data_IF_363260156344
#
_entry.id   IF_363260156344
#
_cell.length_a   1.000
_cell.length_b   1.000
_cell.length_c   1.000
_cell.angle_alpha   90.00
_cell.angle_beta   90.00
_cell.angle_gamma   90.00
#
_symmetry.space_group_name_H-M   'P 1'
#
loop_
_entity.id
_entity.type
_entity.pdbx_description
1 polymer ?
#
# COMPACT_ATOMS: atom_id res chain seq x y z
N UNK A 1 -16.87 16.62 -1.80
CA UNK A 1 -16.61 16.49 -0.74
C UNK A 1 -15.38 15.31 -0.90
N UNK A 2 -13.95 15.12 -1.27
CA UNK A 2 -13.49 14.42 -1.20
C UNK A 2 -13.41 13.27 -0.26
N UNK A 3 -12.99 12.23 -0.01
CA UNK A 3 -12.61 11.60 1.10
C UNK A 3 -10.98 11.75 1.37
N UNK A 4 -11.19 12.40 2.40
CA UNK A 4 -9.79 12.48 3.20
C UNK A 4 -8.90 11.13 2.86
N UNK A 5 -7.90 10.91 2.07
CA UNK A 5 -7.32 9.52 1.61
C UNK A 5 -6.36 9.27 3.06
N UNK A 6 -7.23 9.03 4.29
CA UNK A 6 -6.11 7.94 5.17
C UNK A 6 -5.97 6.44 4.46
N UNK A 7 -5.06 7.03 4.21
CA UNK A 7 -4.52 5.18 4.12
C UNK A 7 -3.82 4.30 4.94
N UNK A 8 -4.41 3.28 5.13
CA UNK A 8 -4.08 1.90 6.60
C UNK A 8 -2.94 1.07 5.92
N UNK A 9 -1.33 1.47 6.10
CA UNK A 9 -0.89 0.29 5.76
C UNK A 9 -1.13 -1.02 6.74
N UNK A 10 -1.44 -2.18 6.41
CA UNK A 10 -1.55 -3.11 6.98
C UNK A 10 -0.67 -4.33 6.64
N UNK A 11 0.10 -4.64 7.76
CA UNK A 11 1.18 -5.73 7.27
C UNK A 11 1.24 -7.07 8.75
N UNK A 12 1.59 -8.06 8.10
CA UNK A 12 2.20 -9.42 8.51
C UNK A 12 2.82 -9.53 9.76
N UNK A 13 4.00 -8.47 9.84
CA UNK A 13 4.86 -8.57 10.77
C UNK A 13 4.72 -7.05 11.46
N UNK A 14 5.95 -7.44 13.07
CA UNK A 14 5.81 -7.02 13.76
C UNK A 14 7.47 -5.61 13.57
N UNK A 15 6.65 -4.44 13.75
CA UNK A 15 8.35 -3.37 13.26
C UNK A 15 9.40 -3.88 13.78
N UNK A 16 9.07 -4.46 15.03
CA UNK A 16 11.39 -4.93 15.15
C UNK A 16 11.46 -5.97 14.49
N UNK A 17 10.58 -6.76 13.90
CA UNK A 17 11.03 -7.55 12.72
C UNK A 17 11.26 -7.50 11.50
N UNK A 18 10.65 -6.17 11.12
CA UNK A 18 10.73 -5.05 10.28
C UNK A 18 12.07 -4.90 9.62
N UNK A 19 12.64 -4.54 10.83
CA UNK A 19 13.81 -3.13 10.51
C UNK A 19 15.45 -3.62 10.36
N UNK A 20 15.22 -5.51 10.47
CA UNK A 20 16.70 -5.70 9.52
C UNK A 20 16.18 -5.64 8.12
N UNK A 21 14.79 -5.96 7.58
CA UNK A 21 14.17 -6.47 6.44
C UNK A 21 14.26 -4.98 5.47
N UNK A 22 13.76 -3.79 6.33
CA UNK A 22 14.23 -2.24 5.46
C UNK A 22 15.06 -1.61 5.52
N UNK A 23 16.62 -2.20 6.01
CA UNK A 23 17.61 -1.87 6.19
C UNK A 23 18.26 -2.29 3.95
N UNK A 24 18.19 -3.40 3.77
CA UNK A 24 18.37 -4.39 2.66
C UNK A 24 16.94 -3.53 1.62
N UNK A 25 16.23 -2.65 1.69
CA UNK A 25 15.45 -2.08 1.00
C UNK A 25 16.02 -1.10 0.01
N UNK A 26 17.88 -1.34 -0.82
CA UNK A 26 17.91 -0.87 -1.70
C UNK A 26 18.34 -1.64 -3.19
N UNK A 27 17.36 -1.39 -4.35
CA UNK A 27 17.50 -1.76 -5.03
C UNK A 27 16.21 -3.18 -4.92
N UNK A 28 15.29 -3.09 -4.96
CA UNK A 28 14.06 -4.19 -5.92
C UNK A 28 13.56 -3.53 -6.25
N UNK A 29 12.98 -4.01 -7.72
CA UNK A 29 11.95 -3.36 -8.53
C UNK A 29 10.49 -3.62 -7.83
N UNK A 30 9.85 -2.60 -7.45
CA UNK A 30 8.33 -2.36 -7.04
C UNK A 30 7.69 -3.02 -7.85
N UNK A 31 7.35 -4.62 -8.09
CA UNK A 31 6.72 -5.20 -9.23
C UNK A 31 5.11 -4.94 -9.00
N UNK A 32 4.87 -3.56 -9.43
CA UNK A 32 3.24 -3.49 -10.16
C UNK A 32 2.46 -4.42 -10.85
N UNK A 33 1.77 -4.80 -9.91
CA UNK A 33 0.72 -6.02 -10.94
C UNK A 33 -0.68 -5.31 -10.39
N UNK A 34 -0.56 -4.64 -11.88
CA UNK A 34 -1.92 -3.92 -12.16
C UNK A 34 -2.92 -4.16 -13.23
N UNK A 35 -2.43 -5.73 -13.65
CA UNK A 35 -3.88 -6.32 -14.59
C UNK A 35 -3.91 -7.35 -14.03
N UNK A 36 -4.92 -8.01 -13.43
CA UNK A 36 -5.50 -9.44 -13.09
C UNK A 36 -7.30 -9.55 -13.51
N UNK A 37 -6.52 -9.73 -15.12
CA UNK A 37 -8.34 -10.04 -15.72
C UNK A 37 -7.81 -11.28 -17.00
N UNK A 38 -7.88 -12.46 -16.29
CA UNK A 38 -8.13 -13.29 -17.64
C UNK A 38 -7.68 -15.00 -17.11
N UNK A 39 -6.75 -14.88 -16.02
CA UNK A 39 -6.51 -16.63 -15.28
C UNK A 39 -5.58 -16.20 -13.94
N UNK A 40 -6.52 -14.94 -13.13
CA UNK A 40 -6.42 -14.73 -12.42
C UNK A 40 -5.61 -16.05 -10.82
N UNK A 41 -6.67 -17.21 -10.98
CA UNK A 41 -5.96 -18.36 -10.05
C UNK A 41 -4.16 -18.21 -10.47
N UNK A 42 -4.00 -18.80 -11.71
CA UNK A 42 -2.62 -19.25 -12.29
C UNK A 42 -1.68 -18.15 -12.14
N UNK A 43 -2.24 -16.56 -12.07
CA UNK A 43 -1.25 -15.89 -11.67
C UNK A 43 -0.85 -15.80 -10.43
N UNK A 44 -1.94 -15.86 -9.34
CA UNK A 44 -2.04 -15.37 -8.09
C UNK A 44 -1.03 -16.73 -7.46
N UNK A 45 -0.95 -18.03 -8.06
CA UNK A 45 -0.25 -19.28 -7.41
C UNK A 45 1.25 -19.29 -8.04
N UNK A 46 1.68 -18.11 -9.50
CA UNK A 46 2.62 -17.95 -10.32
C UNK A 46 3.56 -17.24 -9.10
N UNK A 47 2.82 -15.91 -8.84
CA UNK A 47 3.42 -15.07 -8.13
C UNK A 47 4.14 -15.31 -6.70
N UNK A 48 3.17 -16.44 -6.21
CA UNK A 48 3.56 -16.74 -5.20
C UNK A 48 5.04 -17.37 -4.75
N UNK A 49 4.89 -18.18 -5.90
CA UNK A 49 5.85 -19.59 -6.15
C UNK A 49 7.28 -18.72 -6.47
N UNK A 50 7.38 -17.82 -7.79
CA UNK A 50 8.32 -16.85 -8.15
C UNK A 50 9.01 -15.98 -6.58
N UNK A 51 7.79 -15.74 -5.71
CA UNK A 51 8.00 -14.20 -4.33
C UNK A 51 9.17 -15.83 -3.44
N UNK A 52 8.86 -16.59 -3.62
CA UNK A 52 9.25 -17.98 -2.33
C UNK A 52 10.54 -18.38 -2.93
N UNK A 53 10.87 -18.16 -4.61
CA UNK A 53 12.22 -18.65 -5.35
C UNK A 53 12.97 -17.42 -5.52
N UNK A 54 12.31 -16.06 -5.05
CA UNK A 54 13.78 -14.97 -4.92
C UNK A 54 13.69 -14.32 -3.57
N UNK A 55 13.37 -15.12 -2.51
CA UNK A 55 13.33 -14.63 -1.55
C UNK A 55 15.38 -14.47 -1.13
N UNK A 56 15.30 -13.09 -0.29
CA UNK A 56 14.22 -12.45 0.47
C UNK A 56 13.38 -11.37 -0.57
N UNK A 57 11.99 -11.64 -0.20
CA UNK A 57 11.06 -10.35 -1.14
C UNK A 57 10.24 -9.76 0.02
N UNK A 58 9.45 -8.48 -0.26
CA UNK A 58 7.91 -8.83 -0.02
C UNK A 58 7.06 -8.37 -0.68
N UNK A 59 5.92 -8.92 -0.50
CA UNK A 59 5.05 -8.94 -1.26
C UNK A 59 3.90 -7.54 -1.21
N UNK A 60 3.73 -6.48 -1.71
CA UNK A 60 2.78 -5.49 -1.89
C UNK A 60 1.56 -5.95 -2.46
N UNK A 61 0.14 -5.51 -1.82
CA UNK A 61 -0.81 -5.51 -1.83
C UNK A 61 -1.59 -4.13 -2.00
N UNK A 62 -2.00 -2.95 -2.93
CA UNK A 62 -2.67 -2.09 -2.82
C UNK A 62 -4.06 -2.64 -3.05
N UNK A 63 -4.75 -1.71 -2.30
CA UNK A 63 -5.94 -1.50 -2.12
C UNK A 63 -6.98 -2.83 -1.82
N UNK A 64 -6.33 -3.65 -0.60
CA UNK A 64 -6.42 -5.05 -0.72
C UNK A 64 -7.78 -4.98 0.24
N UNK A 65 -8.30 -4.02 0.46
CA UNK A 65 -9.95 -3.86 0.64
C UNK A 65 -10.65 -4.28 -0.16
N UNK A 66 -10.17 -3.76 -1.77
CA UNK A 66 -11.07 -4.38 -2.96
C UNK A 66 -10.89 -5.77 -3.22
N UNK A 67 -9.76 -6.53 -3.07
CA UNK A 67 -9.88 -7.90 -2.72
C UNK A 67 -10.38 -8.37 -1.47
N UNK A 68 -9.80 -8.36 -0.79
CA UNK A 68 -10.63 -9.20 0.37
C UNK A 68 -11.15 -8.20 1.02
N UNK A 69 -12.44 -7.85 0.84
CA UNK A 69 -12.94 -6.99 1.53
C UNK A 69 -14.73 -8.01 2.22
N UNK A 70 -14.91 -7.66 3.24
CA UNK A 70 -16.26 -8.45 3.80
C UNK A 70 -17.27 -8.26 3.15
N UNK A 71 -17.70 -8.90 1.93
CA UNK A 71 -18.98 -9.70 1.41
C UNK A 71 -19.10 -8.22 0.23
N UNK A 72 -19.31 -8.42 -0.89
CA UNK A 72 -20.74 -8.54 -2.12
C UNK A 72 -21.08 -9.56 -1.61
N UNK A 73 -23.01 -9.09 -1.72
CA UNK A 73 -24.01 -10.47 -1.28
C UNK A 73 -23.76 -11.32 -2.84
N UNK A 74 -25.35 -12.01 -3.24
CA UNK A 74 -26.10 -12.53 -3.95
C UNK A 74 -25.51 -12.19 -5.35
N UNK A 75 -24.46 -10.98 -5.44
CA UNK A 75 -24.16 -10.02 -6.80
C UNK A 75 -22.47 -10.02 -6.95
N UNK A 76 -22.12 -11.10 -5.98
CA UNK A 76 -20.69 -11.43 -5.96
C UNK A 76 -19.85 -11.79 -7.71
N UNK A 77 -19.48 -11.38 -8.34
CA UNK A 77 -18.88 -12.80 -9.07
C UNK A 77 -18.36 -13.36 -8.63
N UNK A 78 -18.43 -14.89 -9.44
CA UNK A 78 -17.92 -16.03 -8.80
C UNK A 78 -16.78 -16.42 -9.48
N UNK A 79 -16.18 -15.02 -10.50
CA UNK A 79 -14.62 -15.25 -10.02
C UNK A 79 -13.73 -14.55 -9.31
N UNK A 80 -14.58 -13.66 -8.90
CA UNK A 80 -13.77 -12.73 -7.66
C UNK A 80 -13.51 -13.41 -6.18
N UNK A 81 -14.80 -14.61 -6.07
CA UNK A 81 -14.78 -14.99 -4.81
C UNK A 81 -13.53 -16.15 -5.30
N UNK A 82 -13.46 -17.06 -6.07
CA UNK A 82 -12.39 -18.08 -6.97
C UNK A 82 -11.07 -17.11 -6.35
N UNK A 83 -10.70 -16.03 -6.84
CA UNK A 83 -9.86 -15.60 -7.05
C UNK A 83 -9.15 -15.30 -5.26
N UNK A 84 -10.28 -14.44 -4.36
CA UNK A 84 -10.03 -14.35 -3.43
C UNK A 84 -9.78 -15.46 -2.30
N UNK A 85 -10.68 -17.03 -2.50
CA UNK A 85 -10.00 -18.23 -2.06
C UNK A 85 -8.58 -18.51 -2.47
N UNK A 86 -8.33 -18.38 -3.70
CA UNK A 86 -7.10 -18.88 -4.28
C UNK A 86 -5.88 -17.81 -3.41
N UNK A 87 -5.66 -16.65 -3.39
CA UNK A 87 -4.93 -15.48 -2.96
C UNK A 87 -4.81 -15.95 -1.24
N UNK A 88 -6.30 -16.62 -0.41
CA UNK A 88 -5.66 -16.73 0.84
C UNK A 88 -5.52 -18.07 1.10
N UNK A 89 -5.60 -19.32 0.42
CA UNK A 89 -4.76 -20.27 -0.10
C UNK A 89 -2.81 -20.52 -0.46
N UNK A 90 -2.74 -19.60 -1.01
CA UNK A 90 -1.22 -19.25 -0.97
C UNK A 90 -0.73 -18.15 -0.11
N UNK A 91 -1.21 -17.60 0.39
CA UNK A 91 -0.63 -16.82 1.78
C UNK A 91 -0.78 -17.63 2.38
N UNK A 92 -1.73 -18.19 3.12
CA UNK A 92 -1.19 -19.54 4.10
C UNK A 92 0.05 -20.99 3.70
N UNK A 93 0.14 -21.05 2.47
CA UNK A 93 0.90 -21.69 2.03
C UNK A 93 2.61 -20.74 2.48
N UNK A 94 2.58 -19.79 2.48
CA UNK A 94 4.05 -19.08 2.45
C UNK A 94 4.12 -19.18 3.96
N UNK A 95 3.22 -18.89 5.13
CA UNK A 95 3.55 -18.98 6.69
C UNK A 95 4.02 -19.79 6.84
N UNK A 96 3.90 -21.42 6.34
CA UNK A 96 3.70 -22.75 6.86
C UNK A 96 4.97 -23.28 6.95
N UNK A 97 6.21 -22.37 5.68
CA UNK A 97 7.91 -22.65 5.67
C UNK A 97 8.31 -21.47 6.42
N UNK A 98 8.75 -22.29 7.25
CA UNK A 98 9.59 -21.31 8.32
C UNK A 98 11.07 -20.59 8.08
N UNK A 99 12.12 -21.28 7.02
CA UNK A 99 12.61 -20.51 6.06
C UNK A 99 12.95 -19.85 5.15
N UNK A 100 11.29 -19.58 4.75
CA UNK A 100 11.10 -18.44 3.46
C UNK A 100 9.54 -18.18 4.11
N UNK A 101 9.77 -17.40 4.97
CA UNK A 101 8.36 -16.77 5.45
C UNK A 101 8.56 -15.09 4.52
N UNK A 102 7.98 -15.36 3.32
CA UNK A 102 7.59 -13.76 3.09
C UNK A 102 6.86 -12.82 3.38
N UNK A 103 7.15 -11.57 3.82
CA UNK A 103 5.96 -10.64 4.02
C UNK A 103 5.07 -10.35 3.90
N UNK A 104 3.90 -9.93 3.85
CA UNK A 104 2.66 -9.59 2.98
C UNK A 104 2.89 -7.82 3.20
N UNK A 105 2.46 -6.92 2.18
CA UNK A 105 2.18 -5.32 2.98
C UNK A 105 1.06 -5.19 2.34
N UNK A 106 -0.50 -4.68 3.00
CA UNK A 106 -1.30 -4.06 2.22
C UNK A 106 -1.79 -3.27 2.68
N UNK A 107 -1.98 -2.36 1.35
CA UNK A 107 -2.55 -1.07 1.56
C UNK A 107 -4.01 -0.96 1.24
N UNK A 108 -4.80 -0.18 2.18
CA UNK A 108 -6.23 -0.19 2.37
C UNK A 108 -6.56 0.84 2.97
N UNK A 109 -7.81 1.57 1.64
CA UNK A 109 -8.50 2.93 1.83
C UNK A 109 -9.35 2.62 3.02
N UNK A 110 -10.19 1.58 2.97
CA UNK A 110 -11.31 0.99 4.16
C UNK A 110 -11.13 0.18 4.78
N UNK A 111 -9.87 0.22 5.78
CA UNK A 111 -9.49 -0.90 6.70
C UNK A 111 -10.67 -1.86 7.10
N UNK A 112 -12.00 -1.16 7.28
CA UNK A 112 -12.61 -1.84 8.35
C UNK A 112 -13.91 -2.36 7.26
N UNK A 113 -13.66 -2.26 6.34
CA UNK A 113 -14.43 -3.17 5.12
C UNK A 113 -13.86 -4.49 4.64
N UNK A 114 -12.38 -4.74 5.57
CA UNK A 114 -11.93 -6.23 5.58
C UNK A 114 -12.17 -7.27 5.86
N UNK A 115 -13.09 -8.23 5.47
CA UNK A 115 -13.28 -9.38 6.12
C UNK A 115 -12.37 -9.77 7.55
N UNK A 116 -12.91 -10.68 8.55
CA UNK A 116 -12.48 -10.86 9.78
C UNK A 116 -10.63 -11.87 9.64
N UNK A 117 -11.11 -12.74 8.29
CA UNK A 117 -10.29 -13.60 8.40
C UNK A 117 -8.40 -13.07 7.60
N UNK A 118 -8.91 -11.51 7.29
CA UNK A 118 -7.51 -11.04 6.44
C UNK A 118 -7.09 -10.12 7.77
N UNK A 119 -8.17 -9.34 8.71
CA UNK A 119 -7.87 -8.41 9.76
C UNK A 119 -6.81 -9.53 10.63
N UNK A 120 -7.27 -10.39 10.95
CA UNK A 120 -6.17 -11.63 11.64
C UNK A 120 -4.66 -12.36 11.05
N UNK A 121 -5.04 -11.96 9.68
CA UNK A 121 -3.58 -11.98 9.10
C UNK A 121 -2.53 -11.05 9.36
N UNK A 122 -3.45 -9.70 9.33
CA UNK A 122 -3.08 -8.45 9.28
C UNK A 122 -2.71 -7.75 10.68
N UNK A 123 -1.96 -8.42 11.69
CA UNK A 123 -1.97 -7.97 13.20
C UNK A 123 -1.35 -6.83 13.24
N UNK A 124 -0.53 -6.13 12.41
CA UNK A 124 -0.25 -4.95 12.62
C UNK A 124 -0.77 -4.14 11.53
N UNK A 125 -1.46 -2.95 11.80
CA UNK A 125 -1.69 -1.56 11.46
C UNK A 125 -1.07 -0.18 11.76
N UNK A 126 -0.69 0.23 10.86
CA UNK A 126 0.15 1.96 11.23
C UNK A 126 -0.90 3.02 9.97
N UNK A 127 -1.52 3.23 10.62
CA UNK A 127 -2.51 4.60 10.19
C UNK A 127 -1.54 5.83 9.81
N UNK A 128 -1.63 6.07 8.33
CA UNK A 128 -1.28 6.91 7.52
C UNK A 128 -2.45 8.37 7.61
N UNK A 129 -2.39 9.55 8.18
CA UNK A 129 -3.13 10.57 8.55
C UNK A 129 -2.70 11.16 7.16
N UNK A 130 -3.52 12.94 7.16
CA UNK A 130 -3.31 13.84 6.68
C UNK A 130 -1.83 14.57 6.67
N UNK A 131 -1.19 14.79 5.85
CA UNK A 131 0.68 15.48 6.57
C UNK A 131 0.14 16.97 7.33
N UNK A 132 0.44 16.94 8.79
CA UNK A 132 0.43 18.52 9.32
C UNK A 132 1.43 19.31 8.43
N UNK A 133 0.71 20.67 9.07
CA UNK A 133 1.73 21.45 8.33
C UNK A 133 3.34 21.61 8.37
N UNK A 134 3.79 21.40 8.92
CA UNK A 134 5.14 20.92 8.87
C UNK A 134 5.70 19.60 7.87
N UNK A 135 4.77 18.51 7.67
CA UNK A 135 5.41 17.19 6.61
C UNK A 135 4.97 17.98 5.41
N UNK A 136 3.44 18.98 5.18
CA UNK A 136 3.22 19.53 4.20
C UNK A 136 4.56 20.38 3.53
N UNK A 137 4.87 20.94 4.20
CA UNK A 137 6.20 22.16 4.43
C UNK A 137 7.57 20.90 3.36
N UNK A 138 7.73 20.03 4.11
CA UNK A 138 8.46 18.96 3.78
C UNK A 138 8.51 18.53 2.48
N UNK A 139 7.25 17.98 2.43
CA UNK A 139 6.77 17.41 0.90
C UNK A 139 6.84 17.93 -0.42
N UNK A 140 6.33 19.40 -0.02
CA UNK A 140 6.52 20.44 -1.12
C UNK A 140 8.15 21.00 -1.27
N UNK A 141 9.02 20.86 -0.18
CA UNK A 141 10.85 21.25 -0.71
C UNK A 141 11.13 19.87 -1.16
N UNK A 142 10.58 18.68 -1.03
CA UNK A 142 10.81 17.45 -1.75
C UNK A 142 10.52 17.65 -3.32
N UNK A 143 9.81 18.07 -3.70
CA UNK A 143 8.55 18.14 -4.73
C UNK A 143 9.02 19.14 -5.66
N UNK A 144 9.33 20.12 -4.92
CA UNK A 144 10.42 21.74 -6.00
C UNK A 144 10.94 21.82 -5.92
N UNK A 145 12.58 20.59 -5.31
CA UNK A 145 13.28 20.55 -4.83
C UNK A 145 14.31 20.78 -6.60
N UNK A 146 13.96 20.48 -7.60
CA UNK A 146 13.96 20.35 -8.94
C UNK A 146 13.89 21.50 -9.41
N UNK A 147 12.61 22.23 -9.01
CA UNK A 147 12.20 23.68 -9.54
C UNK A 147 12.86 24.65 -9.77
N UNK A 148 12.55 26.01 -10.32
CA UNK A 148 13.53 26.97 -10.21
C UNK A 148 12.38 27.82 -9.35
N UNK A 149 12.67 27.88 -8.27
CA UNK A 149 12.01 28.93 -7.31
C UNK A 149 12.57 30.48 -6.87
N UNK A 150 11.69 31.14 -6.46
CA UNK A 150 12.18 32.64 -6.39
C UNK A 150 13.16 32.96 -4.93
N UNK A 151 14.06 33.75 -4.77
CA UNK A 151 14.64 33.52 -3.68
C UNK A 151 14.01 33.80 -2.01
N UNK A 152 12.80 33.91 -2.23
CA UNK A 152 12.16 34.00 -0.74
C UNK A 152 10.56 33.47 -1.02
N UNK A 153 10.93 32.11 -1.45
CA UNK A 153 9.75 31.47 -1.34
C UNK A 153 8.96 30.73 -0.05
N UNK A 154 7.79 31.32 0.02
CA UNK A 154 6.91 31.10 1.07
C UNK A 154 6.55 29.79 1.62
N UNK A 155 7.04 28.91 1.97
CA UNK A 155 6.83 27.55 2.34
C UNK A 155 6.17 27.57 3.12
N UNK A 156 6.52 28.46 4.20
CA UNK A 156 5.15 27.96 5.33
C UNK A 156 3.82 28.88 5.36
N UNK A 157 3.44 29.91 4.39
CA UNK A 157 2.36 30.32 4.29
C UNK A 157 1.62 29.46 3.39
N UNK A 158 2.31 28.70 2.79
CA UNK A 158 1.54 27.62 1.06
C UNK A 158 1.20 26.66 2.24
N UNK A 159 2.05 26.45 3.62
CA UNK A 159 1.79 24.80 4.18
C UNK A 159 0.28 25.27 5.15
N UNK A 160 0.62 26.33 5.32
CA UNK A 160 -0.78 26.64 6.22
C UNK A 160 -1.97 26.87 5.51
N UNK A 161 -2.02 27.34 4.17
CA UNK A 161 -3.33 27.47 3.31
C UNK A 161 -3.98 26.14 2.62
N UNK A 162 -3.17 24.98 2.80
CA UNK A 162 -3.41 24.16 2.39
C UNK A 162 -3.71 22.96 3.27
N UNK A 163 -4.21 23.06 3.92
CA UNK A 163 -4.96 22.63 5.44
C UNK A 163 -5.68 21.52 4.72
N UNK A 164 -5.83 20.30 4.85
CA UNK A 164 -6.29 19.03 4.75
C UNK A 164 -5.86 18.26 3.41
N UNK A 165 -4.46 19.03 2.28
CA UNK A 165 -3.92 18.35 1.24
C UNK A 165 -3.57 17.43 1.94
N UNK A 166 -3.42 15.91 0.96
CA UNK A 166 -2.74 15.05 1.08
C UNK A 166 -1.65 15.16 0.08
N UNK A 167 -0.23 14.44 0.48
CA UNK A 167 0.57 14.49 -0.95
C UNK A 167 0.10 14.41 -2.22
N UNK A 168 -0.61 14.13 -2.45
CA UNK A 168 -1.18 13.82 -3.94
C UNK A 168 -1.86 15.36 -4.54
N UNK A 169 -2.54 16.11 -3.59
CA UNK A 169 -2.79 16.97 -3.81
C UNK A 169 -1.70 17.92 -3.67
N UNK A 170 -0.92 17.80 -3.19
CA UNK A 170 0.46 18.47 -3.00
C UNK A 170 1.13 18.84 -4.15
N UNK A 171 0.96 18.01 -4.68
CA UNK A 171 1.67 17.68 -6.03
C UNK A 171 0.99 17.98 -7.30
N UNK A 172 -0.30 17.82 -7.48
CA UNK A 172 -0.74 18.25 -8.33
C UNK A 172 -0.84 19.93 -8.29
N UNK A 173 -1.02 20.58 -6.90
CA UNK A 173 -0.92 21.64 -6.86
C UNK A 173 0.59 22.22 -7.53
N UNK A 174 1.77 21.55 -7.01
CA UNK A 174 3.07 22.26 -7.82
C UNK A 174 3.26 21.96 -9.15
N UNK A 175 2.02 20.86 -9.56
CA UNK A 175 2.30 20.43 -11.18
C UNK A 175 0.94 21.65 -11.71
N UNK A 176 -0.03 21.72 -11.45
CA UNK A 176 -0.75 22.87 -12.02
C UNK A 176 -0.18 24.71 -11.56
N UNK A 177 0.97 24.41 -10.77
CA UNK A 177 1.94 25.93 -10.82
C UNK A 177 3.40 26.04 -11.65
N UNK A 178 3.57 25.15 -12.16
CA UNK A 178 4.93 25.42 -13.13
C UNK A 178 3.71 25.13 -14.82
#
# INVERSE_FOLDING_TARGET
>A
MKPNIEAHLLCEFSFPEMHPLFHNFNSLPSFFCQQWFGDAEKLTKALFLFASRLAPVIIFVDEVDSLLGARGGAMEHEATRRMRNEFMAAWDGLRSKYSQRIPILGAANRPFDLDDAVIQRLPRRIYVDLPDAQNRMKIRKILLAKENLESEFGFDELANATEGYSGSDLKNLCVAAA
#
